data_IF_691089441806
#
_entry.id   IF_691089441806
#
_cell.length_a   1.000
_cell.length_b   1.000
_cell.length_c   1.000
_cell.angle_alpha   90.00
_cell.angle_beta   90.00
_cell.angle_gamma   90.00
#
_symmetry.space_group_name_H-M   'P 1'
#
loop_
_entity.id
_entity.type
_entity.pdbx_description
1 polymer ?
#
# COMPACT_ATOMS: atom_id res chain seq x y z
N UNK A 1 9.10 -14.44 16.76
CA UNK A 1 9.29 -13.40 15.80
C UNK A 1 8.16 -12.69 15.46
N UNK A 2 8.58 -11.27 14.92
CA UNK A 2 7.84 -10.65 14.43
C UNK A 2 7.36 -10.78 13.27
N UNK A 3 5.91 -10.66 12.83
CA UNK A 3 5.58 -10.85 12.03
C UNK A 3 5.68 -9.01 11.19
N UNK A 4 5.63 -8.78 9.81
CA UNK A 4 5.37 -8.15 9.11
C UNK A 4 4.22 -6.98 9.26
N UNK A 5 4.17 -5.95 9.51
CA UNK A 5 2.76 -5.48 9.18
C UNK A 5 2.61 -4.59 8.33
N UNK A 6 1.47 -4.76 7.85
CA UNK A 6 1.03 -4.12 6.74
C UNK A 6 -0.15 -2.75 6.92
N UNK A 7 -0.15 -2.01 5.96
CA UNK A 7 -1.05 -0.87 6.01
C UNK A 7 -1.44 -1.19 4.50
N UNK A 8 -2.90 -1.13 4.47
CA UNK A 8 -3.90 -2.02 3.08
C UNK A 8 -4.62 -0.45 3.20
N UNK A 9 -4.57 0.02 1.80
CA UNK A 9 -5.41 1.42 1.67
C UNK A 9 -6.32 1.61 0.13
N UNK A 10 -7.35 1.21 0.61
CA UNK A 10 -8.16 1.15 -0.78
C UNK A 10 -9.92 1.77 0.05
N UNK A 11 -10.21 2.33 -0.85
CA UNK A 11 -11.76 3.05 -0.75
C UNK A 11 -12.84 1.44 -0.87
N UNK A 12 -12.50 0.29 -1.20
CA UNK A 12 -13.56 -0.24 -1.22
C UNK A 12 -13.40 -1.60 -0.27
N UNK A 13 -14.69 -1.48 0.51
CA UNK A 13 -13.87 -2.29 1.55
C UNK A 13 -13.84 -3.99 1.28
N UNK A 14 -14.47 -4.56 0.05
CA UNK A 14 -14.60 -5.80 -0.33
C UNK A 14 -12.77 -6.29 -0.74
N UNK A 15 -12.32 -5.58 -1.46
CA UNK A 15 -10.98 -5.72 -1.62
C UNK A 15 -10.12 -5.60 -0.64
N UNK A 16 -10.33 -4.53 0.51
CA UNK A 16 -9.44 -4.91 1.55
C UNK A 16 -10.06 -5.85 2.10
N UNK A 17 -11.13 -6.60 2.69
CA UNK A 17 -11.32 -7.73 2.84
C UNK A 17 -10.76 -9.10 2.31
N UNK A 18 -10.40 -9.05 1.12
CA UNK A 18 -9.91 -10.11 0.56
C UNK A 18 -8.95 -10.45 0.49
N UNK A 19 -7.94 -9.16 0.94
CA UNK A 19 -6.81 -8.63 0.40
C UNK A 19 -6.08 -9.08 2.26
N UNK A 20 -6.62 -8.45 3.33
CA UNK A 20 -6.68 -8.68 4.75
C UNK A 20 -6.38 -10.20 5.29
N UNK A 21 -7.41 -10.84 4.26
CA UNK A 21 -7.57 -12.34 4.70
C UNK A 21 -6.40 -12.95 4.50
N UNK A 22 -6.40 -12.87 3.05
CA UNK A 22 -5.12 -13.44 2.24
C UNK A 22 -4.38 -13.54 2.78
N UNK A 23 -3.68 -12.54 3.72
CA UNK A 23 -2.38 -12.03 3.80
C UNK A 23 -2.14 -12.38 5.18
N UNK A 24 -3.23 -12.26 5.78
CA UNK A 24 -2.95 -12.98 7.41
C UNK A 24 -2.68 -13.95 7.66
N UNK A 25 -3.66 -15.32 6.33
CA UNK A 25 -3.24 -16.69 6.07
C UNK A 25 -1.86 -16.72 5.49
N UNK A 26 -0.69 -15.76 5.18
CA UNK A 26 0.21 -15.52 5.25
C UNK A 26 1.59 -14.91 5.97
N UNK A 27 0.48 -15.27 7.41
CA UNK A 27 1.25 -14.70 8.46
C UNK A 27 2.16 -13.14 8.70
N UNK A 28 1.22 -12.32 8.32
CA UNK A 28 1.36 -10.70 7.99
C UNK A 28 0.15 -10.80 8.89
N UNK A 29 0.35 -9.10 9.64
CA UNK A 29 -0.59 -8.14 10.42
C UNK A 29 -0.64 -7.20 9.39
N UNK A 30 -2.11 -7.03 9.79
CA UNK A 30 -2.94 -5.90 8.56
C UNK A 30 -3.42 -4.93 9.50
N UNK A 31 -2.89 -3.70 9.07
CA UNK A 31 -4.34 -2.65 9.29
C UNK A 31 -4.90 -2.41 8.04
N UNK A 32 -6.35 -1.58 8.03
CA UNK A 32 -6.72 -0.98 7.06
C UNK A 32 -7.71 -0.16 7.37
N UNK A 33 -7.83 0.95 5.76
CA UNK A 33 -8.45 2.58 6.01
C UNK A 33 -9.00 2.83 4.68
N UNK A 34 -9.75 3.19 4.67
CA UNK A 34 -10.85 3.66 3.44
C UNK A 34 -10.61 4.88 2.38
N UNK A 35 -9.41 5.22 3.02
CA UNK A 35 -9.19 6.93 3.05
C UNK A 35 -7.11 7.03 2.83
N UNK A 36 -6.82 7.79 1.37
CA UNK A 36 -5.24 8.57 1.59
C UNK A 36 -5.63 9.11 2.85
N UNK A 37 -6.19 10.03 3.35
CA UNK A 37 -6.52 10.88 4.76
C UNK A 37 -6.13 10.39 6.04
N UNK A 38 -6.93 9.08 6.34
CA UNK A 38 -6.76 7.88 7.16
C UNK A 38 -5.89 7.36 7.05
N UNK A 39 -4.97 7.02 6.29
CA UNK A 39 -3.31 6.43 5.75
C UNK A 39 -2.84 7.39 6.57
N UNK A 40 -2.71 8.80 6.14
CA UNK A 40 -1.89 9.45 6.95
C UNK A 40 -1.91 9.69 8.32
N UNK A 41 -3.34 9.73 8.99
CA UNK A 41 -3.36 9.94 10.40
C UNK A 41 -2.46 8.62 11.01
N UNK A 42 -2.90 7.41 10.22
CA UNK A 42 -2.12 6.12 11.10
C UNK A 42 -1.00 6.44 10.95
N UNK A 43 -0.30 6.90 9.47
CA UNK A 43 0.95 6.87 8.96
C UNK A 43 1.86 8.29 10.12
N UNK A 44 1.16 9.36 10.78
CA UNK A 44 1.82 9.69 11.57
C UNK A 44 1.57 9.57 13.09
N UNK A 45 0.97 8.64 13.21
CA UNK A 45 0.70 7.82 14.85
C UNK A 45 2.60 7.06 15.00
N UNK A 46 2.04 6.17 16.18
CA UNK A 46 3.30 5.47 17.00
C UNK A 46 3.25 4.18 16.44
N UNK A 47 2.14 3.68 15.49
CA UNK A 47 1.54 2.30 14.59
C UNK A 47 3.17 1.88 13.96
N UNK A 48 3.17 0.79 14.44
CA UNK A 48 4.73 -0.30 13.52
C UNK A 48 4.08 -0.45 11.90
N UNK A 49 4.19 -0.17 10.64
CA UNK A 49 4.02 -0.41 9.49
C UNK A 49 5.41 -0.20 9.05
N UNK A 50 5.17 -1.77 8.59
CA UNK A 50 6.21 -1.83 7.19
C UNK A 50 5.90 -1.73 6.23
N UNK A 51 5.41 -1.72 5.67
CA UNK A 51 4.83 -1.52 4.23
C UNK A 51 3.64 -0.76 3.87
N UNK A 52 3.17 -0.73 3.01
CA UNK A 52 1.87 0.16 2.58
C UNK A 52 1.50 -0.75 1.52
N UNK A 53 0.56 -0.98 1.47
CA UNK A 53 -0.51 -0.99 0.08
C UNK A 53 -1.23 0.10 -0.74
N UNK A 54 -0.95 0.72 -1.40
CA UNK A 54 -2.44 1.72 -2.02
C UNK A 54 -2.56 1.82 -2.76
N UNK A 55 -3.79 2.06 -3.01
CA UNK A 55 -5.12 2.61 -4.37
C UNK A 55 -4.14 3.49 -4.83
N UNK A 56 -3.94 3.81 -6.39
CA UNK A 56 -3.77 4.95 -6.87
C UNK A 56 -4.70 5.38 -7.38
N UNK A 57 -6.09 4.88 -7.29
CA UNK A 57 -7.70 5.30 -7.68
C UNK A 57 -8.45 5.61 -6.88
N UNK A 58 -8.49 6.83 -6.01
CA UNK A 58 -9.47 6.76 -5.15
C UNK A 58 -9.60 8.11 -4.88
N UNK A 59 -11.08 8.65 -4.93
CA UNK A 59 -11.88 9.60 -4.98
C UNK A 59 -11.22 10.60 -4.09
N UNK A 60 -10.74 11.71 -4.24
CA UNK A 60 -10.72 12.95 -3.18
C UNK A 60 -8.92 13.17 -3.13
N UNK A 61 -8.32 12.16 -2.49
CA UNK A 61 -6.35 12.13 -2.74
C UNK A 61 -6.35 10.87 -3.15
N UNK A 62 -5.86 10.69 -4.21
CA UNK A 62 -5.57 9.31 -4.83
C UNK A 62 -4.15 9.13 -4.22
N UNK A 63 -3.75 8.09 -4.86
CA UNK A 63 -2.16 7.84 -4.09
C UNK A 63 -0.93 8.16 -5.04
N UNK A 64 -1.24 8.96 -6.46
CA UNK A 64 -0.73 10.16 -6.78
C UNK A 64 -0.14 11.12 -5.63
N UNK A 65 -1.09 11.56 -5.17
CA UNK A 65 -1.26 13.05 -4.33
C UNK A 65 -0.13 12.19 -2.79
N UNK A 66 -1.13 10.92 -2.18
CA UNK A 66 -0.82 10.55 -1.01
C UNK A 66 0.49 10.27 -1.04
N UNK A 67 1.49 9.48 -2.00
CA UNK A 67 2.55 8.81 -1.94
C UNK A 67 3.80 9.73 -1.52
N UNK A 68 3.65 10.84 -1.99
CA UNK A 68 4.99 11.81 -1.88
C UNK A 68 4.49 12.85 0.13
N UNK A 69 2.95 12.79 -0.05
CA UNK A 69 2.83 12.95 1.72
C UNK A 69 4.11 12.15 2.71
N UNK A 70 3.64 11.05 2.28
CA UNK A 70 3.75 9.39 3.13
C UNK A 70 4.99 9.74 3.07
N UNK A 71 6.10 10.55 2.40
CA UNK A 71 7.60 9.96 1.97
C UNK A 71 7.79 11.61 3.05
N UNK A 72 7.52 12.59 2.93
CA UNK A 72 7.74 13.76 3.90
C UNK A 72 7.53 13.40 5.33
N UNK A 73 6.76 12.11 5.73
CA UNK A 73 6.84 11.56 7.15
C UNK A 73 8.22 11.30 7.60
N UNK A 74 8.68 12.20 8.59
CA UNK A 74 10.27 11.67 8.60
C UNK A 74 10.15 10.33 9.26
N UNK A 75 9.33 10.09 10.22
CA UNK A 75 9.78 8.52 10.99
C UNK A 75 9.11 7.37 10.07
N UNK A 76 8.53 7.50 8.37
CA UNK A 76 8.50 6.70 7.72
C UNK A 76 9.21 6.64 6.52
N UNK A 77 10.64 7.27 6.23
CA UNK A 77 11.37 7.06 5.45
C UNK A 77 11.66 5.69 5.15
N UNK A 78 11.43 4.79 6.17
CA UNK A 78 12.61 3.26 5.16
C UNK A 78 10.56 2.10 5.05
N UNK A 79 9.54 2.91 5.06
CA UNK A 79 8.23 2.38 4.86
C UNK A 79 8.42 1.95 3.51
N UNK A 80 7.89 0.28 3.19
CA UNK A 80 8.46 0.32 1.39
C UNK A 80 6.52 0.77 1.12
N UNK A 81 6.30 1.27 -0.03
CA UNK A 81 5.06 1.62 -0.89
C UNK A 81 5.03 0.88 -1.88
N UNK A 82 4.13 -0.08 -2.07
CA UNK A 82 3.79 -0.54 -2.80
C UNK A 82 2.20 0.00 -3.76
N UNK A 83 2.21 0.78 -4.70
CA UNK A 83 1.35 1.33 -5.84
C UNK A 83 0.22 -0.07 -6.40
N UNK A 84 -1.05 0.22 -5.95
CA UNK A 84 -2.11 -0.97 -6.40
C UNK A 84 -2.58 -0.06 -7.52
N UNK A 85 -2.64 -0.56 -8.70
CA UNK A 85 -3.60 0.53 -9.88
C UNK A 85 -4.35 -0.82 -10.51
N UNK A 86 -5.42 -0.07 -10.97
CA UNK A 86 -6.37 -0.72 -12.39
C UNK A 86 -5.78 -1.31 -13.12
N UNK A 87 -4.91 0.13 -13.72
CA UNK A 87 -4.21 -0.11 -14.97
C UNK A 87 -2.84 -0.35 -15.30
N UNK A 88 -2.67 -1.16 -16.44
CA UNK A 88 -1.57 -1.93 -16.62
C UNK A 88 -1.16 -1.46 -17.95
N UNK A 89 -1.27 -0.26 -18.19
CA UNK A 89 -1.04 0.64 -19.79
C UNK A 89 -0.08 0.87 -19.62
N UNK A 90 0.96 0.97 -20.86
CA UNK A 90 2.56 1.42 -20.63
C UNK A 90 2.67 2.89 -20.15
N UNK A 91 3.75 2.90 -19.44
CA UNK A 91 3.78 4.19 -18.22
C UNK A 91 3.07 4.32 -16.57
N UNK A 92 2.20 2.81 -16.57
CA UNK A 92 1.96 3.48 -15.52
C UNK A 92 3.29 3.01 -14.65
N UNK A 93 3.42 2.23 -14.58
CA UNK A 93 4.84 1.84 -13.59
C UNK A 93 5.76 2.89 -13.49
N UNK A 94 6.10 3.67 -14.49
CA UNK A 94 7.07 5.01 -14.26
C UNK A 94 6.13 5.99 -13.59
N UNK A 95 5.12 5.88 -13.60
CA UNK A 95 3.88 7.26 -13.06
C UNK A 95 4.10 6.72 -11.24
N UNK A 96 3.68 5.45 -10.78
CA UNK A 96 3.74 5.20 -9.50
C UNK A 96 5.31 5.27 -9.05
N UNK A 97 6.33 5.10 -9.61
CA UNK A 97 7.60 4.59 -9.56
C UNK A 97 8.16 6.64 -9.15
N UNK A 98 7.81 7.46 -10.10
CA UNK A 98 7.99 8.88 -10.21
C UNK A 98 6.60 9.23 -8.96
N UNK A 99 5.80 9.06 -8.49
CA UNK A 99 5.18 9.57 -7.12
C UNK A 99 5.85 8.82 -6.30
N UNK A 100 6.78 7.92 -6.08
CA UNK A 100 7.63 7.46 -4.64
C UNK A 100 7.15 6.49 -4.77
N UNK A 101 6.48 5.42 -4.97
CA UNK A 101 6.29 4.03 -4.88
C UNK A 101 7.74 3.19 -5.12
N UNK A 102 7.61 2.09 -3.90
CA UNK A 102 8.74 1.28 -4.43
C UNK A 102 8.78 -0.03 -5.20
N UNK A 103 7.46 0.18 -5.34
CA UNK A 103 7.00 -1.44 -6.44
C UNK A 103 5.60 -0.80 -6.87
N UNK A 104 5.30 -1.96 -7.76
CA UNK A 104 3.66 -1.44 -8.42
C UNK A 104 3.03 -3.06 -8.49
N UNK A 105 1.84 -2.98 -8.65
CA UNK A 105 1.06 -4.60 -8.55
C UNK A 105 -0.63 -3.88 -8.97
N UNK A 106 -0.80 -4.58 -10.15
CA UNK A 106 -1.90 -4.13 -11.00
C UNK A 106 -3.10 -5.51 -10.26
N UNK A 107 -4.06 -4.63 -10.70
CA UNK A 107 -5.78 -5.42 -10.23
C UNK A 107 -6.29 -6.25 -11.30
N UNK A 108 -6.70 -7.52 -11.26
CA UNK A 108 -7.14 -8.16 -9.70
C UNK A 108 -5.27 -8.20 -9.08
N UNK A 109 -5.30 -8.56 -7.98
CA UNK A 109 -4.01 -8.86 -7.37
C UNK A 109 -3.56 -9.96 -7.18
N UNK A 110 -2.87 -10.53 -8.05
CA UNK A 110 -1.93 -11.43 -7.81
C UNK A 110 -1.34 -12.39 -6.46
N UNK A 111 -1.56 -12.95 -5.76
CA UNK A 111 -0.91 -13.04 -4.54
C UNK A 111 0.26 -13.17 -4.78
N UNK A 112 0.37 -14.32 -5.16
CA UNK A 112 1.80 -14.91 -5.64
C UNK A 112 2.77 -13.43 -5.97
N UNK A 113 2.64 -12.57 -7.00
CA UNK A 113 3.32 -11.66 -7.05
C UNK A 113 3.53 -10.22 -6.25
N UNK A 114 2.44 -10.97 -5.19
CA UNK A 114 2.42 -9.64 -3.79
C UNK A 114 3.50 -10.11 -2.98
N UNK A 115 3.59 -11.88 -2.85
CA UNK A 115 4.45 -11.83 -1.95
C UNK A 115 5.97 -11.80 -2.56
N UNK A 116 6.08 -12.34 -3.77
CA UNK A 116 7.68 -11.66 -4.28
C UNK A 116 8.12 -10.12 -3.55
N UNK A 117 7.18 -9.24 -3.62
CA UNK A 117 7.26 -7.92 -3.48
C UNK A 117 7.75 -7.81 -2.19
N UNK A 118 6.93 -8.20 -1.25
CA UNK A 118 6.83 -8.00 -0.06
C UNK A 118 8.40 -9.32 0.77
N UNK A 119 8.30 -10.06 0.13
CA UNK A 119 9.41 -11.19 0.64
C UNK A 119 11.38 -9.79 0.71
N UNK A 120 10.53 -8.68 0.10
CA UNK A 120 11.59 -7.72 -0.03
C UNK A 120 11.94 -6.57 1.49
N UNK A 121 10.73 -6.61 2.19
CA UNK A 121 10.96 -5.79 3.35
C UNK A 121 11.02 -6.59 4.33
#
# INVERSE_FOLDING_TARGET
MNKKRLLIVDDDPRNIFALVNTLRAKSFECLSCLSAEEALKILNSDEIIDAVLIDMMMPEMDGYEAIPLIKKIASRESVYIVAVTAQAMPGDKEKCLDAGADDYISKPVDVDKLLLILSKI
#
